data_IF_647488459569
#
_entry.id   IF_647488459569
#
_cell.length_a   1.000
_cell.length_b   1.000
_cell.length_c   1.000
_cell.angle_alpha   90.00
_cell.angle_beta   90.00
_cell.angle_gamma   90.00
#
_symmetry.space_group_name_H-M   'P 1'
#
loop_
_entity.id
_entity.type
_entity.pdbx_description
1 polymer ?
#
# COMPACT_ATOMS: atom_id res chain seq x y z
N UNK A 1 5.58 14.71 27.51
CA UNK A 1 5.38 13.68 26.22
C UNK A 1 5.40 14.41 24.93
N UNK A 2 5.63 15.36 23.80
CA UNK A 2 5.48 16.51 23.33
C UNK A 2 4.66 15.43 22.07
N UNK A 3 3.22 15.58 21.56
CA UNK A 3 2.41 15.21 20.97
C UNK A 3 3.04 15.57 19.25
N UNK A 4 3.79 14.47 18.78
CA UNK A 4 3.81 14.38 17.50
C UNK A 4 2.72 15.06 16.36
N UNK A 5 3.05 16.41 15.67
CA UNK A 5 1.75 16.55 14.65
C UNK A 5 1.14 15.51 13.91
N UNK A 6 -0.23 15.38 13.25
CA UNK A 6 -0.71 14.83 12.92
C UNK A 6 0.19 13.83 11.38
N UNK A 7 0.66 14.98 10.56
CA UNK A 7 1.93 14.71 9.58
C UNK A 7 2.79 13.74 9.93
N UNK A 8 3.68 14.15 10.84
CA UNK A 8 4.66 13.48 11.75
C UNK A 8 4.39 11.76 11.39
N UNK A 9 3.14 11.85 12.00
CA UNK A 9 2.34 10.45 12.70
C UNK A 9 2.31 9.17 10.97
N UNK A 10 1.62 10.16 10.18
CA UNK A 10 1.69 9.66 9.40
C UNK A 10 2.69 9.53 7.96
N UNK A 11 3.69 10.23 8.19
CA UNK A 11 4.98 9.89 7.60
C UNK A 11 5.50 9.04 8.17
N UNK A 12 6.24 8.88 9.44
CA UNK A 12 6.49 7.80 10.43
C UNK A 12 5.65 6.44 10.17
N UNK A 13 4.37 6.35 10.17
CA UNK A 13 3.94 5.38 9.75
C UNK A 13 3.93 4.49 8.61
N UNK A 14 3.94 5.56 7.26
CA UNK A 14 4.31 5.13 6.09
C UNK A 14 5.88 4.30 5.57
N UNK A 15 6.63 5.16 6.19
CA UNK A 15 8.46 4.41 6.48
C UNK A 15 8.08 3.38 7.46
N UNK A 16 7.75 2.93 8.45
CA UNK A 16 7.41 2.29 9.22
C UNK A 16 6.61 1.04 8.39
N UNK A 17 5.61 1.05 7.35
CA UNK A 17 5.27 -0.21 7.08
C UNK A 17 5.73 -0.54 5.63
N UNK A 18 6.49 0.39 4.95
CA UNK A 18 7.51 0.03 3.90
C UNK A 18 8.85 -0.87 4.63
N UNK A 19 9.24 0.14 5.74
CA UNK A 19 10.62 -1.24 6.20
C UNK A 19 10.26 -2.40 6.34
N UNK A 20 8.97 -2.91 7.27
CA UNK A 20 7.61 -4.09 8.01
C UNK A 20 7.95 -4.84 6.69
N UNK A 21 7.26 -4.15 5.57
CA UNK A 21 7.54 -4.82 3.78
C UNK A 21 8.28 -5.30 3.72
N UNK A 22 9.52 -4.68 3.85
CA UNK A 22 11.07 -4.92 3.08
C UNK A 22 11.60 -6.35 4.17
N UNK A 23 11.72 -5.76 6.06
CA UNK A 23 11.69 -6.96 6.80
C UNK A 23 11.33 -8.88 6.32
N UNK A 24 10.32 -7.84 6.04
CA UNK A 24 9.11 -9.39 5.72
C UNK A 24 9.78 -10.13 5.02
N UNK A 25 9.87 -9.78 3.62
CA UNK A 25 10.58 -10.33 2.69
C UNK A 25 11.95 -10.83 3.03
N UNK A 26 12.80 -9.93 3.37
CA UNK A 26 14.01 -10.47 3.76
C UNK A 26 14.22 -11.57 5.09
N UNK A 27 13.51 -11.98 5.71
CA UNK A 27 13.33 -12.60 7.21
C UNK A 27 12.86 -13.77 6.02
N UNK A 28 11.84 -13.87 5.37
CA UNK A 28 10.81 -14.98 4.61
C UNK A 28 12.08 -15.27 3.55
N UNK A 29 12.65 -14.97 3.15
CA UNK A 29 13.33 -14.62 1.96
C UNK A 29 14.21 -16.38 1.49
N UNK A 30 15.00 -17.00 2.99
CA UNK A 30 15.23 -18.16 2.23
C UNK A 30 14.10 -19.66 2.33
N UNK A 31 13.10 -18.87 2.78
CA UNK A 31 11.64 -19.85 2.54
C UNK A 31 11.09 -19.93 1.46
N UNK A 32 10.98 -18.49 0.51
CA UNK A 32 10.24 -18.06 -0.48
C UNK A 32 10.98 -18.61 -1.89
N UNK A 33 9.81 -19.53 -2.89
CA UNK A 33 10.33 -19.56 -3.74
C UNK A 33 11.04 -18.34 -4.56
N UNK A 34 11.75 -18.92 -5.70
CA UNK A 34 12.76 -18.44 -6.74
C UNK A 34 11.85 -17.38 -7.58
N UNK A 35 10.74 -17.55 -7.86
CA UNK A 35 9.66 -17.34 -8.67
C UNK A 35 8.08 -17.53 -8.79
N UNK A 36 7.73 -16.28 -8.63
CA UNK A 36 6.24 -15.87 -8.34
C UNK A 36 5.22 -15.97 -9.41
N UNK A 37 3.96 -16.50 -9.32
CA UNK A 37 2.99 -16.25 -10.38
C UNK A 37 2.27 -14.89 -10.72
N UNK A 38 3.14 -14.68 -11.91
CA UNK A 38 2.64 -13.38 -12.66
C UNK A 38 1.77 -12.98 -12.83
N UNK A 39 1.06 -13.94 -13.71
CA UNK A 39 -0.31 -13.99 -14.26
C UNK A 39 -0.88 -15.61 -14.83
N UNK A 40 -1.98 -15.59 -14.93
CA UNK A 40 -2.67 -16.50 -15.84
C UNK A 40 -3.71 -16.38 -16.81
N UNK A 41 -3.14 -17.33 -18.01
CA UNK A 41 -3.68 -16.61 -19.13
C UNK A 41 -4.02 -17.87 -19.90
N UNK A 42 -4.42 -17.83 -21.08
CA UNK A 42 -4.66 -18.92 -21.97
C UNK A 42 -3.56 -19.62 -22.55
N UNK A 43 -2.65 -18.74 -22.95
CA UNK A 43 -0.91 -19.39 -22.97
C UNK A 43 -0.56 -20.35 -21.73
N UNK A 44 -1.38 -20.01 -20.43
CA UNK A 44 -0.64 -20.72 -19.36
C UNK A 44 0.00 -20.03 -18.67
N UNK A 45 0.46 -20.64 -17.21
CA UNK A 45 1.24 -20.08 -16.41
C UNK A 45 2.10 -18.79 -16.31
N UNK A 46 2.62 -17.39 -16.41
CA UNK A 46 3.41 -16.71 -16.06
C UNK A 46 4.13 -16.56 -14.75
N UNK A 47 5.68 -16.74 -14.55
CA UNK A 47 6.75 -16.89 -13.98
C UNK A 47 7.34 -15.26 -13.89
N UNK A 48 7.88 -15.02 -12.58
CA UNK A 48 8.57 -13.76 -12.87
C UNK A 48 9.46 -14.10 -11.61
N UNK A 49 10.58 -13.14 -11.57
CA UNK A 49 11.36 -13.68 -10.16
C UNK A 49 10.93 -12.71 -9.25
N UNK A 50 10.99 -13.50 -7.87
CA UNK A 50 10.25 -13.26 -6.47
C UNK A 50 10.90 -11.99 -5.84
N UNK A 51 11.98 -11.60 -5.98
CA UNK A 51 12.76 -10.40 -5.67
C UNK A 51 12.28 -8.88 -6.39
N UNK A 52 11.72 -9.31 -7.91
CA UNK A 52 11.61 -8.13 -9.50
C UNK A 52 10.12 -8.04 -8.47
N UNK A 53 9.17 -8.90 -8.39
CA UNK A 53 7.93 -8.74 -7.57
C UNK A 53 8.09 -7.79 -6.53
N UNK A 54 8.65 -8.11 -5.57
CA UNK A 54 8.88 -7.46 -4.13
C UNK A 54 8.79 -5.97 -4.21
N UNK A 55 10.14 -6.01 -5.37
CA UNK A 55 10.67 -4.64 -6.23
C UNK A 55 9.69 -3.63 -6.15
N UNK A 56 9.31 -4.28 -7.14
CA UNK A 56 8.08 -3.69 -8.16
C UNK A 56 6.86 -3.14 -7.34
N UNK A 57 6.43 -3.82 -6.27
CA UNK A 57 5.47 -3.96 -5.77
C UNK A 57 5.70 -2.67 -4.52
N UNK A 58 7.16 -3.07 -3.95
CA UNK A 58 7.58 -1.48 -2.91
C UNK A 58 7.52 -0.34 -3.49
N UNK A 59 8.34 -0.62 -4.76
CA UNK A 59 8.21 0.91 -5.33
C UNK A 59 6.78 1.92 -5.84
N UNK A 60 6.08 1.01 -6.07
CA UNK A 60 4.69 1.61 -6.34
C UNK A 60 3.92 1.68 -5.66
N UNK A 61 4.27 0.91 -3.82
CA UNK A 61 3.73 2.16 -3.00
C UNK A 61 4.55 2.82 -2.37
N UNK A 62 5.72 3.31 -2.63
CA UNK A 62 6.16 4.20 -2.02
C UNK A 62 5.90 5.20 -3.02
N UNK A 63 5.88 4.85 -4.26
CA UNK A 63 5.48 6.16 -5.24
C UNK A 63 4.11 6.98 -4.59
N UNK A 64 3.19 5.87 -4.54
CA UNK A 64 1.72 6.25 -3.98
C UNK A 64 1.87 7.17 -2.75
N UNK A 65 2.50 6.47 -1.79
CA UNK A 65 2.79 7.30 -0.50
C UNK A 65 3.44 8.54 -0.73
N UNK A 66 4.70 8.63 -1.30
CA UNK A 66 4.85 9.69 -1.51
C UNK A 66 3.86 11.02 -2.51
N UNK A 67 3.35 10.35 -3.24
CA UNK A 67 2.57 11.46 -3.84
C UNK A 67 1.49 11.95 -2.40
N UNK A 68 0.88 10.85 -1.84
CA UNK A 68 -0.43 11.65 -0.55
C UNK A 68 0.80 11.92 0.19
N UNK A 69 2.03 11.87 0.70
CA UNK A 69 2.58 13.32 1.69
C UNK A 69 3.02 14.33 1.05
N UNK A 70 3.34 14.26 -0.24
CA UNK A 70 3.83 15.63 -0.75
C UNK A 70 2.29 16.67 -0.96
N UNK A 71 1.34 15.60 -1.45
CA UNK A 71 0.06 16.76 -1.28
C UNK A 71 -0.71 16.97 0.11
N UNK A 72 -0.28 16.04 0.93
CA UNK A 72 -0.52 16.72 1.89
C UNK A 72 -0.05 17.89 2.68
N UNK A 73 1.66 17.78 2.61
CA UNK A 73 2.11 19.00 3.14
C UNK A 73 1.60 20.44 2.05
N UNK A 74 1.34 19.84 0.81
CA UNK A 74 1.01 21.01 -0.01
C UNK A 74 -0.08 21.55 0.56
N UNK A 75 -1.90 21.30 0.68
CA UNK A 75 -2.64 21.18 1.04
C UNK A 75 -3.10 21.96 2.75
N UNK A 76 -1.87 21.01 3.39
CA UNK A 76 -1.51 21.33 5.37
C UNK A 76 -1.07 23.10 4.93
N UNK A 77 -0.10 23.61 3.38
CA UNK A 77 0.86 24.98 4.18
C UNK A 77 -0.29 25.63 3.26
N UNK A 78 -1.40 25.67 2.27
CA UNK A 78 -2.00 26.36 2.10
C UNK A 78 -3.53 26.74 3.01
N UNK A 79 -3.52 26.26 3.98
CA UNK A 79 -4.40 26.09 5.14
C UNK A 79 -5.61 26.32 4.41
N UNK A 80 -6.09 25.58 3.30
CA UNK A 80 -7.60 24.80 2.86
C UNK A 80 -8.00 23.67 2.64
N UNK A 81 -8.52 22.89 3.82
CA UNK A 81 -8.53 21.44 3.89
C UNK A 81 -10.20 21.19 3.06
N UNK A 82 -10.02 21.33 1.85
CA UNK A 82 -11.76 20.97 1.13
C UNK A 82 -11.83 19.22 0.57
N UNK A 83 -13.20 18.88 0.42
CA UNK A 83 -13.85 17.84 0.16
C UNK A 83 -12.36 16.72 -0.84
N UNK A 84 -12.50 17.80 -2.21
CA UNK A 84 -12.00 17.38 -3.06
C UNK A 84 -10.31 16.76 -2.41
N UNK A 85 -9.64 18.04 -2.39
CA UNK A 85 -8.38 17.81 -1.76
C UNK A 85 -7.61 16.88 -0.55
N UNK A 86 -9.00 16.63 0.45
CA UNK A 86 -8.47 15.50 1.12
C UNK A 86 -8.99 13.90 0.80
N UNK A 87 -9.66 14.11 -0.14
CA UNK A 87 -10.50 12.69 -0.81
C UNK A 87 -8.60 11.92 -1.60
N UNK A 88 -8.05 12.93 -2.32
CA UNK A 88 -6.84 12.98 -2.72
C UNK A 88 -5.71 12.23 -2.44
N UNK A 89 -5.74 12.65 -1.13
CA UNK A 89 -4.95 12.46 0.04
C UNK A 89 -5.11 10.99 0.92
N UNK A 90 -6.08 10.98 0.97
CA UNK A 90 -6.34 9.53 1.18
C UNK A 90 -6.39 8.63 0.01
N UNK A 91 -6.70 8.64 -1.03
CA UNK A 91 -6.60 7.69 -1.71
C UNK A 91 -5.37 7.15 -2.11
N UNK A 92 -4.28 8.40 -1.96
CA UNK A 92 -2.93 7.51 -2.87
C UNK A 92 -2.28 7.28 -1.13
N UNK A 93 -2.56 7.69 -0.09
CA UNK A 93 -2.12 6.69 1.16
C UNK A 93 -2.81 5.44 1.44
N UNK A 94 -3.76 5.61 1.07
CA UNK A 94 -4.24 4.18 1.10
C UNK A 94 -4.02 3.25 -0.01
N UNK A 95 -3.88 3.78 -0.87
CA UNK A 95 -3.42 3.18 -2.31
C UNK A 95 -1.94 2.36 -1.67
N UNK A 96 -0.72 3.29 -1.14
CA UNK A 96 0.10 3.03 -0.97
C UNK A 96 0.09 1.81 -0.01
N UNK A 97 -0.68 2.09 1.46
CA UNK A 97 -0.77 0.80 2.15
C UNK A 97 -1.25 -0.60 1.84
N UNK A 98 -2.18 -0.12 0.78
CA UNK A 98 -3.09 -1.24 0.13
C UNK A 98 -2.05 -2.44 -0.78
N UNK A 99 -1.27 -1.75 -1.37
CA UNK A 99 -0.42 -1.98 -2.52
C UNK A 99 1.05 -2.83 -1.37
N UNK A 100 1.20 -2.39 -0.59
CA UNK A 100 2.12 -3.38 0.74
C UNK A 100 1.52 -4.57 1.18
N UNK A 101 0.17 -4.13 1.57
CA UNK A 101 -0.77 -5.64 2.09
C UNK A 101 -0.85 -6.33 0.70
N UNK A 102 -0.58 -6.45 -0.65
CA UNK A 102 -0.55 -7.11 -1.79
C UNK A 102 0.47 -7.72 -1.38
N UNK A 103 1.44 -7.23 -1.57
CA UNK A 103 3.22 -7.67 -1.76
C UNK A 103 2.87 -8.77 -0.29
N UNK A 104 2.83 -8.73 0.54
CA UNK A 104 2.74 -8.69 2.12
C UNK A 104 2.07 -10.62 2.11
N UNK A 105 0.46 -10.47 1.68
CA UNK A 105 -0.27 -11.12 1.44
C UNK A 105 0.10 -12.83 0.17
N UNK A 106 1.21 -11.96 -0.45
CA UNK A 106 1.57 -12.23 -1.63
C UNK A 106 2.90 -13.51 -1.26
N UNK A 107 3.85 -13.03 -0.02
CA UNK A 107 4.94 -13.69 0.27
C UNK A 107 4.42 -14.38 1.62
N UNK A 108 3.22 -13.92 2.33
CA UNK A 108 3.01 -15.07 3.19
C UNK A 108 1.99 -16.16 3.00
N UNK A 109 1.33 -16.10 1.39
CA UNK A 109 0.77 -16.99 0.46
C UNK A 109 1.85 -18.59 -0.05
N UNK A 110 3.35 -17.85 -0.23
CA UNK A 110 3.78 -18.64 -1.15
C UNK A 110 4.71 -19.22 -0.38
N UNK A 111 4.98 -19.10 1.28
CA UNK A 111 6.20 -19.66 2.14
C UNK A 111 5.88 -20.71 2.16
N UNK A 112 7.00 -21.71 1.95
CA UNK A 112 7.81 -23.30 2.37
C UNK A 112 6.82 -24.18 1.27
N UNK A 113 6.30 -23.11 -0.10
CA UNK A 113 5.83 -24.02 -1.45
C UNK A 113 6.29 -23.82 -2.31
N UNK A 114 6.51 -24.44 -3.61
CA UNK A 114 6.67 -24.17 -4.84
C UNK A 114 5.71 -23.71 -5.62
N UNK A 115 6.19 -22.65 -6.26
CA UNK A 115 5.24 -21.54 -7.21
C UNK A 115 4.42 -22.23 -7.97
N UNK A 116 4.92 -23.47 -9.00
CA UNK A 116 3.73 -24.33 -9.40
C UNK A 116 2.69 -25.30 -8.87
N UNK A 117 2.69 -25.38 -7.37
CA UNK A 117 1.78 -26.28 -6.45
C UNK A 117 0.32 -24.90 -6.10
N UNK A 118 0.85 -23.35 -6.29
CA UNK A 118 0.01 -22.87 -5.80
C UNK A 118 -0.96 -21.95 -6.77
N UNK A 119 -0.76 -22.32 -8.56
CA UNK A 119 -1.23 -21.49 -9.56
C UNK A 119 -2.04 -20.28 -9.02
N UNK A 120 -3.15 -19.98 -9.28
CA UNK A 120 -3.48 -18.15 -9.14
C UNK A 120 -3.87 -17.64 -7.57
N UNK A 121 -3.75 -18.60 -6.63
CA UNK A 121 -3.73 -18.52 -5.31
C UNK A 121 -2.88 -17.28 -4.56
N UNK A 122 -1.61 -16.75 -4.86
CA UNK A 122 -1.28 -16.08 -4.49
C UNK A 122 -1.27 -14.49 -5.03
N UNK A 123 -2.05 -14.56 -6.53
CA UNK A 123 -2.58 -13.36 -7.10
C UNK A 123 -3.72 -13.36 -6.59
N UNK A 124 -4.95 -14.46 -6.22
CA UNK A 124 -6.42 -13.51 -5.63
C UNK A 124 -5.97 -13.39 -4.30
N UNK A 125 -5.07 -13.85 -2.88
CA UNK A 125 -4.77 -13.93 -1.99
C UNK A 125 -4.29 -12.31 -1.79
N UNK A 126 -3.25 -11.82 -2.53
CA UNK A 126 -2.85 -10.62 -2.97
C UNK A 126 -4.09 -9.23 -2.85
N UNK A 127 -4.99 -9.53 -3.97
CA UNK A 127 -5.85 -8.67 -4.90
C UNK A 127 -7.07 -8.89 -3.50
N UNK A 128 -7.33 -9.73 -2.67
CA UNK A 128 -8.11 -9.81 -1.44
C UNK A 128 -7.17 -8.68 -0.07
N UNK A 129 -6.54 -8.53 -0.10
CA UNK A 129 -5.56 -8.26 0.83
C UNK A 129 -5.31 -6.59 -0.16
N UNK A 130 -5.49 -6.40 -0.96
CA UNK A 130 -5.15 -4.92 -1.70
C UNK A 130 -6.33 -4.29 -1.25
N UNK A 131 -7.62 -4.61 -0.98
CA UNK A 131 -8.77 -4.01 -1.45
C UNK A 131 -8.96 -3.77 0.45
N UNK A 132 -8.48 -5.24 1.13
CA UNK A 132 -9.13 -4.99 2.61
C UNK A 132 -8.23 -3.98 2.93
N UNK A 133 -6.87 -3.87 2.69
CA UNK A 133 -5.84 -2.97 3.54
C UNK A 133 -6.22 -1.93 3.09
N UNK A 134 -6.44 -1.29 1.42
CA UNK A 134 -7.15 -0.63 1.15
C UNK A 134 -8.31 0.37 1.72
N UNK A 135 -9.46 -0.15 1.69
CA UNK A 135 -10.68 0.36 2.51
C UNK A 135 -10.32 0.82 4.02
N UNK A 136 -9.62 -0.21 4.70
CA UNK A 136 -9.37 -0.26 5.88
C UNK A 136 -8.51 1.28 6.57
N UNK A 137 -7.62 1.24 5.44
CA UNK A 137 -6.54 2.37 5.61
C UNK A 137 -7.86 3.71 5.07
N UNK A 138 -7.80 3.81 4.40
CA UNK A 138 -8.92 4.82 3.63
C UNK A 138 -10.24 5.31 4.87
N UNK A 139 -10.66 4.39 5.56
CA UNK A 139 -11.82 4.52 6.69
C UNK A 139 -10.78 5.47 7.68
N UNK A 140 -9.27 4.79 7.82
CA UNK A 140 -8.77 5.34 9.35
C UNK A 140 -8.55 6.48 8.92
N UNK A 141 -7.52 7.14 7.24
CA UNK A 141 -7.33 8.13 7.14
C UNK A 141 -8.01 9.39 7.10
N UNK A 142 -9.37 9.02 6.23
CA UNK A 142 -10.16 10.11 6.28
C UNK A 142 -11.02 10.29 7.35
N UNK A 143 -10.90 9.36 8.73
CA UNK A 143 -11.58 9.89 10.23
C UNK A 143 -10.55 10.91 10.98
N UNK A 144 -8.84 10.31 10.50
CA UNK A 144 -7.68 11.07 11.26
C UNK A 144 -7.42 12.54 10.50
N UNK A 145 -7.20 12.61 9.33
CA UNK A 145 -7.17 13.60 9.00
C UNK A 145 -7.70 14.99 8.89
N UNK A 146 -7.58 16.05 8.94
CA UNK A 146 -8.10 17.31 9.36
C UNK A 146 -9.64 17.26 8.40
N UNK A 147 -10.68 18.02 9.10
CA UNK A 147 -12.45 17.88 8.69
C UNK A 147 -12.26 19.02 7.47
N UNK A 148 -12.41 18.07 6.50
CA UNK A 148 -12.74 19.22 4.89
C UNK A 148 -13.72 20.75 5.32
N UNK A 149 -13.23 21.74 5.83
CA UNK A 149 -14.49 22.82 5.29
C UNK A 149 -15.41 22.48 4.42
N UNK A 150 -16.71 22.80 4.38
CA UNK A 150 -17.55 22.58 3.44
C UNK A 150 -17.61 23.78 2.76
N UNK A 151 -17.22 23.19 1.22
CA UNK A 151 -17.58 24.37 0.19
C UNK A 151 -19.01 24.57 0.41
N UNK A 152 -18.82 26.54 0.93
CA UNK A 152 -19.96 26.78 0.57
C UNK A 152 -20.55 27.12 -1.00
N UNK A 153 -21.83 26.30 -1.30
CA UNK A 153 -22.29 26.36 -2.12
C UNK A 153 -22.57 27.53 -2.71
N UNK A 154 -22.01 28.95 -2.65
CA UNK A 154 -22.88 30.12 -2.95
C UNK A 154 -23.72 29.86 -3.87
N UNK A 155 -25.27 29.65 -4.11
CA UNK A 155 -26.05 29.38 -4.75
C UNK A 155 -26.60 30.89 -5.72
#
# INVERSE_FOLDING_TARGET
MKMRSAGQQVIAVSILAAMAYWALYLFLSPRLPDQLVRHVGTEGIGYSPMWLVVLIIGAAAALSIAIGIITYRDFTSLGHWNPGPKAIVVCFLAAGFGILGLGSAMILTVIGQEAAQLGALPIGMGLLALVTVFALSAVLLARTLPRAEQEALDR
#
